data_IF_890403235242
#
_entry.id   IF_890403235242
#
_cell.length_a   1.000
_cell.length_b   1.000
_cell.length_c   1.000
_cell.angle_alpha   90.00
_cell.angle_beta   90.00
_cell.angle_gamma   90.00
#
_symmetry.space_group_name_H-M   'P 1'
#
loop_
_entity.id
_entity.type
_entity.pdbx_description
1 polymer ?
#
# COMPACT_ATOMS: atom_id res chain seq x y z
N UNK A 1 -35.82 -36.09 5.37
CA UNK A 1 -36.53 -37.11 6.00
C UNK A 1 -35.76 -38.43 5.00
N UNK A 2 -35.37 -39.40 6.37
CA UNK A 2 -35.26 -40.72 6.62
C UNK A 2 -33.51 -41.35 5.71
N UNK A 3 -32.92 -41.43 6.91
CA UNK A 3 -31.88 -42.16 6.83
C UNK A 3 -31.85 -43.49 6.26
N UNK A 4 -31.25 -44.18 5.74
CA UNK A 4 -31.20 -45.50 5.75
C UNK A 4 -29.43 -46.11 6.14
N UNK A 5 -29.43 -46.62 7.44
CA UNK A 5 -28.44 -47.59 7.97
C UNK A 5 -28.34 -49.00 7.10
N UNK A 6 -27.39 -49.61 6.34
CA UNK A 6 -27.46 -50.94 6.11
C UNK A 6 -26.03 -51.57 6.55
N UNK A 7 -26.38 -52.23 8.18
CA UNK A 7 -25.48 -52.60 8.64
C UNK A 7 -25.08 -54.10 7.88
N UNK A 8 -24.01 -54.67 7.50
CA UNK A 8 -23.62 -56.11 6.70
C UNK A 8 -22.05 -56.64 7.50
N UNK A 9 -22.42 -57.65 8.78
CA UNK A 9 -21.55 -58.22 9.12
C UNK A 9 -20.96 -59.08 7.86
N UNK A 10 -20.01 -59.55 7.47
CA UNK A 10 -19.24 -61.36 7.56
C UNK A 10 -17.97 -60.98 8.09
N UNK A 11 -18.26 -62.10 8.25
CA UNK A 11 -16.64 -62.87 9.19
C UNK A 11 -15.77 -63.73 8.88
N UNK A 12 -14.75 -63.43 9.47
CA UNK A 12 -13.10 -64.05 9.27
C UNK A 12 -12.40 -64.83 8.53
N UNK A 13 -11.56 -64.61 7.49
CA UNK A 13 -10.58 -66.20 7.31
C UNK A 13 -9.25 -65.27 7.88
N UNK A 14 -8.37 -65.54 8.51
CA UNK A 14 -7.19 -65.39 8.69
C UNK A 14 -6.22 -66.10 7.75
N UNK A 15 -5.72 -65.23 6.65
CA UNK A 15 -4.42 -66.36 5.54
C UNK A 15 -3.29 -65.03 6.44
N UNK A 16 -2.01 -65.24 6.97
CA UNK A 16 -1.00 -64.96 7.11
C UNK A 16 -0.65 -64.76 5.41
N UNK A 17 -0.26 -63.66 5.13
CA UNK A 17 0.27 -63.06 3.68
C UNK A 17 1.27 -62.07 4.01
N UNK A 18 2.69 -62.11 4.04
CA UNK A 18 3.33 -60.40 4.18
C UNK A 18 3.21 -59.80 2.87
N UNK A 19 2.22 -59.14 2.50
CA UNK A 19 2.20 -58.43 1.72
C UNK A 19 2.69 -56.63 2.45
N UNK A 20 4.13 -56.25 1.75
CA UNK A 20 4.59 -55.02 1.78
C UNK A 20 3.66 -54.73 0.97
N UNK A 21 3.52 -53.61 1.77
CA UNK A 21 2.43 -52.32 1.33
C UNK A 21 3.46 -51.52 0.98
N UNK A 22 3.82 -50.85 -0.10
CA UNK A 22 4.48 -49.77 -0.27
C UNK A 22 3.53 -48.32 0.16
N UNK A 23 4.51 -47.81 0.55
CA UNK A 23 4.24 -46.37 1.59
C UNK A 23 4.07 -45.55 0.37
N UNK A 24 2.73 -45.50 -0.01
CA UNK A 24 2.44 -44.15 -0.74
C UNK A 24 2.78 -42.77 -0.01
N UNK A 25 3.68 -43.00 -0.24
CA UNK A 25 4.41 -41.52 0.35
C UNK A 25 3.22 -40.55 -0.05
N UNK A 26 2.16 -39.90 1.08
CA UNK A 26 1.65 -38.74 0.62
C UNK A 26 2.36 -37.68 0.44
N UNK A 27 2.81 -36.89 -0.94
CA UNK A 27 3.56 -36.20 -0.96
C UNK A 27 2.59 -35.14 -0.17
N UNK A 28 2.72 -34.41 0.56
CA UNK A 28 2.45 -33.38 1.38
C UNK A 28 2.08 -32.60 -0.14
N UNK A 29 1.42 -31.53 -1.38
CA UNK A 29 1.32 -30.90 -2.07
C UNK A 29 1.62 -29.95 -0.62
N UNK A 30 3.33 -28.83 -1.44
CA UNK A 30 3.20 -27.49 -0.95
C UNK A 30 1.97 -26.94 -1.59
N UNK A 31 1.15 -26.61 -1.33
CA UNK A 31 0.51 -25.71 -1.22
C UNK A 31 0.83 -24.04 -1.28
N UNK A 32 1.39 -24.11 -2.56
CA UNK A 32 1.95 -22.76 -3.11
C UNK A 32 0.57 -21.54 -2.87
N UNK A 33 1.10 -20.54 -1.77
CA UNK A 33 0.38 -19.49 -1.50
C UNK A 33 0.55 -18.30 -2.99
N UNK A 34 -0.87 -18.25 -3.08
CA UNK A 34 -0.94 -16.87 -4.51
C UNK A 34 -1.32 -15.96 -3.93
N UNK A 35 -0.23 -15.23 -4.46
CA UNK A 35 -0.64 -13.68 -3.45
C UNK A 35 -1.34 -12.57 -4.63
N UNK A 36 -2.57 -11.73 -5.06
CA UNK A 36 -2.26 -10.87 -5.97
C UNK A 36 -1.75 -9.42 -5.24
N UNK A 37 -0.80 -8.59 -6.16
CA UNK A 37 -0.26 -7.30 -5.71
C UNK A 37 -0.62 -6.71 -6.90
N UNK A 38 -1.25 -5.66 -6.17
CA UNK A 38 -1.86 -4.08 -6.50
C UNK A 38 -0.64 -3.16 -6.47
N UNK A 39 -0.04 -2.84 -7.03
CA UNK A 39 0.87 -1.57 -6.94
C UNK A 39 0.37 -0.49 -7.69
N UNK A 40 1.07 0.59 -7.07
CA UNK A 40 0.03 2.08 -7.51
C UNK A 40 0.86 2.51 -9.18
N UNK A 41 2.42 1.89 -9.34
CA UNK A 41 3.08 2.33 -10.43
C UNK A 41 4.47 1.85 -10.16
N UNK A 42 5.35 3.00 -10.63
CA UNK A 42 6.62 2.93 -10.82
C UNK A 42 7.11 4.27 -11.03
N UNK A 43 6.03 5.40 -10.40
CA UNK A 43 6.39 6.37 -10.45
C UNK A 43 8.07 7.10 -9.99
N UNK A 44 8.55 6.60 -9.12
CA UNK A 44 9.63 6.55 -7.94
C UNK A 44 10.77 5.61 -8.02
N UNK A 45 12.17 6.05 -8.12
CA UNK A 45 12.83 4.55 -7.48
C UNK A 45 12.32 4.02 -6.10
N UNK A 46 12.25 4.93 -5.30
CA UNK A 46 11.30 3.93 -4.23
C UNK A 46 10.79 3.10 -3.89
N UNK A 47 9.29 3.60 -5.50
CA UNK A 47 8.03 2.66 -5.86
C UNK A 47 8.69 1.26 -6.61
N UNK A 48 9.90 1.53 -7.16
CA UNK A 48 10.32 0.39 -7.61
C UNK A 48 11.41 -0.55 -6.94
N UNK A 49 11.94 -0.13 -6.05
CA UNK A 49 12.48 -0.93 -4.77
C UNK A 49 11.74 -1.56 -4.25
N UNK A 50 10.46 -0.77 -3.80
CA UNK A 50 9.16 -1.45 -3.13
C UNK A 50 8.29 -2.64 -3.95
N UNK A 51 8.02 -2.27 -5.44
CA UNK A 51 8.20 -3.46 -6.49
C UNK A 51 8.85 -4.65 -5.88
N UNK A 52 10.55 -4.51 -6.44
CA UNK A 52 11.06 -5.64 -6.23
C UNK A 52 11.62 -6.39 -5.13
N UNK A 53 11.34 -5.36 -3.62
CA UNK A 53 11.34 -6.14 -2.31
C UNK A 53 9.79 -7.47 -2.24
N UNK A 54 8.83 -6.90 -3.18
CA UNK A 54 7.56 -7.30 -3.05
C UNK A 54 7.40 -8.91 -4.09
N UNK A 55 8.19 -8.50 -5.13
CA UNK A 55 8.34 -9.67 -5.73
C UNK A 55 9.58 -10.79 -5.15
N UNK A 56 10.91 -10.38 -5.11
CA UNK A 56 11.65 -11.18 -4.08
C UNK A 56 11.45 -11.78 -2.91
N UNK A 57 10.03 -11.53 -2.40
CA UNK A 57 10.15 -12.05 -1.03
C UNK A 57 8.88 -12.70 -1.54
N UNK A 58 7.68 -12.90 -2.36
CA UNK A 58 6.51 -13.26 -2.55
C UNK A 58 7.60 -14.03 -4.02
N UNK A 59 8.36 -15.16 -3.68
CA UNK A 59 8.90 -15.56 -5.12
C UNK A 59 8.76 -17.39 -5.12
N UNK A 60 8.24 -17.80 -5.91
CA UNK A 60 8.44 -19.34 -6.16
C UNK A 60 9.62 -20.35 -5.04
N UNK A 61 10.36 -19.48 -4.96
CA UNK A 61 11.37 -20.06 -4.10
C UNK A 61 11.67 -20.09 -2.68
N UNK A 62 10.40 -19.09 -2.37
CA UNK A 62 9.99 -18.56 -0.84
C UNK A 62 8.23 -19.72 -0.54
N UNK A 63 8.11 -19.95 -1.81
CA UNK A 63 7.02 -21.40 -1.44
C UNK A 63 5.38 -19.95 -1.87
N UNK A 64 5.31 -19.06 -2.91
CA UNK A 64 4.38 -18.41 -3.05
C UNK A 64 4.47 -17.96 -4.91
N UNK A 65 3.11 -17.91 -4.91
CA UNK A 65 3.04 -17.35 -6.78
C UNK A 65 2.67 -16.46 -6.62
N UNK A 66 3.65 -14.78 -6.92
CA UNK A 66 2.76 -13.93 -7.15
C UNK A 66 2.45 -13.33 -8.33
N UNK A 67 1.03 -12.39 -8.38
CA UNK A 67 0.49 -12.23 -9.40
C UNK A 67 0.29 -10.77 -9.38
N UNK A 68 1.39 -10.61 -10.08
CA UNK A 68 1.56 -8.77 -10.21
C UNK A 68 1.13 -7.91 -10.65
N UNK A 69 0.18 -6.33 -10.48
CA UNK A 69 -0.34 -5.75 -11.38
C UNK A 69 0.43 -4.31 -10.80
N UNK A 70 0.48 -3.60 -12.03
CA UNK A 70 1.19 -2.31 -12.18
C UNK A 70 -0.01 -1.44 -12.70
N UNK A 71 -0.71 -0.67 -11.90
CA UNK A 71 -1.76 0.42 -12.16
C UNK A 71 -1.75 1.55 -12.75
N UNK A 72 -0.79 1.77 -13.26
CA UNK A 72 0.23 2.97 -13.62
C UNK A 72 -0.36 4.05 -13.45
N UNK A 73 -0.11 4.21 -11.56
CA UNK A 73 -1.43 5.74 -11.04
C UNK A 73 -2.75 5.61 -11.14
N UNK A 74 -3.00 4.88 -11.92
CA UNK A 74 -4.97 4.76 -12.05
C UNK A 74 -5.45 3.76 -10.88
N UNK A 75 -6.29 4.24 -10.12
CA UNK A 75 -7.27 3.61 -9.00
C UNK A 75 -8.14 2.76 -10.32
N UNK A 76 -8.49 3.15 -11.10
CA UNK A 76 -9.67 2.35 -11.67
C UNK A 76 -8.71 0.66 -12.58
N UNK A 77 -7.54 0.92 -12.77
CA UNK A 77 -6.79 -0.13 -12.66
C UNK A 77 -6.52 -1.13 -11.60
N UNK A 78 -6.20 -0.60 -10.50
CA UNK A 78 -6.20 -1.50 -8.99
C UNK A 78 -7.71 -1.93 -8.95
N UNK A 79 -8.79 -1.47 -8.74
CA UNK A 79 -9.94 -1.74 -8.63
C UNK A 79 -10.51 -3.07 -9.99
N UNK A 80 -10.04 -3.12 -10.91
CA UNK A 80 -9.91 -4.34 -11.74
C UNK A 80 -8.77 -5.42 -11.65
N UNK A 81 -8.15 -4.87 -11.76
CA UNK A 81 -6.86 -6.20 -10.65
C UNK A 81 -7.04 -6.89 -9.49
N UNK A 82 -8.02 -6.41 -8.54
CA UNK A 82 -8.80 -6.98 -7.14
C UNK A 82 -9.50 -7.88 -7.56
N UNK A 83 -10.18 -7.64 -8.65
CA UNK A 83 -11.67 -8.24 -9.38
C UNK A 83 -10.99 -9.52 -9.76
N UNK A 84 -9.75 -9.27 -10.76
CA UNK A 84 -9.01 -10.12 -11.30
C UNK A 84 -8.24 -11.26 -10.46
N UNK A 85 -7.92 -10.65 -9.34
CA UNK A 85 -7.85 -11.64 -8.32
C UNK A 85 -8.28 -12.18 -7.56
N UNK A 86 -9.84 -11.71 -7.16
CA UNK A 86 -11.04 -12.65 -6.67
C UNK A 86 -11.30 -13.59 -7.72
N UNK A 87 -11.14 -13.09 -9.11
CA UNK A 87 -11.79 -14.31 -9.97
C UNK A 87 -10.89 -15.30 -9.76
N UNK A 88 -9.16 -15.14 -9.82
CA UNK A 88 -8.65 -16.16 -9.65
C UNK A 88 -8.20 -16.85 -7.94
N UNK A 89 -9.24 -16.27 -7.60
CA UNK A 89 -9.24 -17.03 -5.79
C UNK A 89 -7.58 -16.88 -5.98
N UNK A 90 -7.16 -16.07 -5.67
CA UNK A 90 -5.97 -15.92 -4.81
C UNK A 90 -6.03 -15.81 -3.24
N UNK A 91 -5.16 -16.27 -2.56
CA UNK A 91 -5.10 -16.84 -0.74
C UNK A 91 -5.25 -15.54 -0.16
N UNK A 92 -4.31 -14.08 -0.91
CA UNK A 92 -3.68 -12.97 0.15
C UNK A 92 -4.07 -11.76 -1.37
N UNK A 93 -4.73 -11.01 -0.94
CA UNK A 93 -4.75 -9.59 -1.78
C UNK A 93 -3.84 -8.61 -0.95
N UNK A 94 -2.40 -7.70 -1.48
CA UNK A 94 -1.76 -7.00 -1.10
C UNK A 94 -2.14 -5.53 -2.51
N UNK A 95 -2.68 -4.67 -1.70
CA UNK A 95 -2.77 -3.37 -2.09
C UNK A 95 -2.10 -1.94 -1.59
N UNK A 96 -1.40 -1.46 -2.29
CA UNK A 96 -0.75 0.00 -2.01
C UNK A 96 -1.51 0.67 -3.13
N UNK A 97 -2.60 1.52 -2.19
CA UNK A 97 -3.01 2.11 -3.36
C UNK A 97 -3.00 3.56 -3.50
N UNK A 98 -3.53 3.70 -4.43
CA UNK A 98 -3.36 5.26 -5.41
C UNK A 98 -3.81 6.70 -4.70
N UNK A 99 -5.18 6.48 -4.22
CA UNK A 99 -5.56 7.52 -3.45
C UNK A 99 -6.48 6.74 -2.11
N UNK A 100 -6.84 7.43 -1.11
CA UNK A 100 -7.48 6.98 0.23
C UNK A 100 -8.54 6.64 -0.10
N UNK A 101 -9.80 6.89 -0.88
CA UNK A 101 -10.91 6.94 -1.28
C UNK A 101 -11.09 6.00 -1.84
N UNK A 102 -12.74 5.47 -2.17
CA UNK A 102 -13.24 4.86 -3.17
C UNK A 102 -12.89 3.13 -3.44
N UNK A 103 -12.51 2.41 -2.13
CA UNK A 103 -12.27 0.79 -1.92
C UNK A 103 -13.35 0.77 -0.96
N UNK A 104 -14.69 0.89 -0.74
CA UNK A 104 -15.77 0.07 0.09
C UNK A 104 -16.02 -1.18 -0.89
N UNK A 105 -16.45 -0.93 -2.07
CA UNK A 105 -17.28 -1.82 -2.78
C UNK A 105 -16.34 -3.12 -2.92
N UNK A 106 -14.80 -2.56 -3.77
CA UNK A 106 -14.42 -3.63 -4.05
C UNK A 106 -13.74 -4.32 -2.73
N UNK A 107 -13.08 -4.33 -1.69
CA UNK A 107 -12.94 -4.66 -0.45
C UNK A 107 -14.15 -5.18 0.07
N UNK A 108 -15.00 -5.11 -0.01
CA UNK A 108 -16.10 -5.69 0.29
C UNK A 108 -16.37 -6.66 -0.41
N UNK A 109 -15.82 -7.13 -2.07
CA UNK A 109 -16.41 -7.86 -2.77
C UNK A 109 -15.16 -9.11 -2.51
N UNK A 110 -14.01 -8.10 -2.04
CA UNK A 110 -12.36 -9.40 -1.50
C UNK A 110 -13.31 -10.29 -0.41
N UNK A 111 -13.92 -9.08 0.51
CA UNK A 111 -14.31 -10.20 2.08
C UNK A 111 -15.34 -10.71 1.81
N UNK A 112 -16.16 -10.48 0.58
CA UNK A 112 -17.53 -11.48 0.71
C UNK A 112 -16.66 -13.17 -0.46
N UNK A 113 -15.63 -12.76 -0.97
CA UNK A 113 -15.16 -13.93 -1.13
C UNK A 113 -14.20 -14.46 0.05
N UNK A 114 -14.27 -14.34 0.80
CA UNK A 114 -12.95 -14.85 2.60
C UNK A 114 -11.69 -14.49 1.82
N UNK A 115 -11.34 -13.65 0.81
CA UNK A 115 -9.76 -13.42 0.67
C UNK A 115 -9.51 -12.02 1.59
N UNK A 116 -8.08 -12.46 2.26
CA UNK A 116 -7.99 -11.11 3.24
C UNK A 116 -6.78 -10.20 2.48
N UNK A 117 -7.31 -8.72 2.60
CA UNK A 117 -6.62 -8.03 2.08
C UNK A 117 -5.39 -7.32 2.99
N UNK A 118 -4.17 -7.38 2.73
CA UNK A 118 -3.76 -6.17 3.50
C UNK A 118 -3.24 -5.06 2.63
N UNK A 119 -3.36 -4.13 3.17
CA UNK A 119 -2.99 -2.11 3.00
C UNK A 119 -1.73 -2.30 2.79
N UNK A 120 -0.93 -1.52 2.24
CA UNK A 120 0.68 -1.52 2.02
C UNK A 120 1.20 -0.08 1.59
N UNK A 121 2.15 0.52 2.37
CA UNK A 121 2.47 1.82 2.39
C UNK A 121 1.47 3.11 2.19
N UNK A 122 0.63 3.48 1.87
CA UNK A 122 -0.14 4.27 1.61
C UNK A 122 -1.91 3.50 2.54
N UNK A 123 -2.29 4.53 2.75
CA UNK A 123 -3.96 4.01 3.80
C UNK A 123 -4.86 3.99 3.11
N UNK A 124 -6.24 3.49 3.25
CA UNK A 124 -7.15 3.60 3.07
C UNK A 124 -8.14 4.35 3.55
N UNK A 125 -9.38 5.30 3.19
CA UNK A 125 -10.45 5.54 3.98
C UNK A 125 -11.69 5.09 3.41
N UNK A 126 -12.32 4.01 4.42
CA UNK A 126 -13.43 3.02 4.40
C UNK A 126 -14.14 3.17 5.30
N UNK A 127 -14.88 2.84 4.79
CA UNK A 127 -16.89 3.57 6.09
C UNK A 127 -16.88 1.91 7.19
N UNK A 128 -15.54 0.72 7.07
CA UNK A 128 -15.63 -0.34 7.89
C UNK A 128 -14.32 -0.79 8.08
N UNK A 129 -13.71 -0.92 9.02
CA UNK A 129 -12.06 -0.97 9.13
C UNK A 129 -12.03 -2.76 8.84
N UNK A 130 -12.93 -3.25 8.95
CA UNK A 130 -12.96 -4.60 8.48
C UNK A 130 -13.30 -5.09 7.68
N UNK A 131 -12.92 -4.35 6.38
CA UNK A 131 -13.00 -4.92 5.14
C UNK A 131 -11.37 -5.02 4.33
N UNK A 132 -10.20 -4.98 5.39
CA UNK A 132 -8.87 -4.85 5.46
C UNK A 132 -8.48 -5.57 6.61
N UNK A 133 -7.14 -6.76 6.79
CA UNK A 133 -7.03 -7.31 7.97
C UNK A 133 -5.89 -6.59 8.25
N UNK A 134 -5.01 -5.77 7.76
CA UNK A 134 -4.13 -4.83 8.49
C UNK A 134 -3.67 -4.24 7.28
N UNK A 135 -2.72 -3.31 7.87
CA UNK A 135 -2.41 -1.77 7.21
C UNK A 135 -0.79 -2.28 7.60
N UNK A 136 -0.01 -2.02 6.63
CA UNK A 136 1.60 -1.96 6.98
C UNK A 136 2.33 -0.58 6.36
N UNK A 137 2.62 -0.04 7.01
CA UNK A 137 3.16 1.56 5.98
C UNK A 137 3.09 2.57 7.30
N UNK A 138 3.81 3.87 6.89
CA UNK A 138 4.20 5.33 7.45
C UNK A 138 2.82 6.37 7.91
N UNK A 139 3.05 7.09 9.41
CA UNK A 139 2.47 8.17 9.85
C UNK A 139 2.73 9.13 9.26
N UNK A 140 1.95 9.45 7.78
CA UNK A 140 2.40 10.63 7.19
C UNK A 140 1.67 11.76 7.76
N UNK A 141 1.10 11.94 8.32
CA UNK A 141 1.26 12.98 9.02
C UNK A 141 1.57 13.65 10.25
N UNK A 142 2.42 12.54 11.04
CA UNK A 142 3.57 12.05 12.08
C UNK A 142 5.12 12.96 11.08
N UNK A 143 4.80 12.23 9.94
CA UNK A 143 6.30 12.75 8.92
C UNK A 143 6.22 14.49 8.81
N UNK A 144 4.88 15.17 8.32
CA UNK A 144 4.58 16.21 8.27
C UNK A 144 4.91 17.26 9.23
N UNK A 145 4.16 16.71 10.56
CA UNK A 145 4.70 17.53 11.88
C UNK A 145 6.02 17.49 11.95
N UNK A 146 7.11 16.32 11.82
CA UNK A 146 8.52 16.00 12.38
C UNK A 146 8.85 17.25 11.33
N UNK A 147 8.68 17.12 10.11
CA UNK A 147 9.77 18.72 9.26
C UNK A 147 9.26 19.51 9.45
N UNK A 148 8.02 19.74 9.96
CA UNK A 148 7.73 21.34 10.56
C UNK A 148 8.36 21.71 11.77
N UNK A 149 8.41 20.12 13.30
CA UNK A 149 9.11 20.86 13.78
C UNK A 149 10.71 20.85 13.66
N UNK A 150 11.23 20.26 13.09
CA UNK A 150 12.88 20.19 12.30
C UNK A 150 12.93 21.72 11.81
N UNK A 151 12.50 22.44 11.01
CA UNK A 151 12.24 23.82 10.49
C UNK A 151 12.34 24.57 11.29
N UNK A 152 11.21 24.88 12.54
CA UNK A 152 11.33 25.62 13.26
C UNK A 152 12.39 25.68 14.22
N UNK A 153 12.85 24.39 14.61
CA UNK A 153 13.98 24.38 15.24
C UNK A 153 15.22 24.88 14.63
N UNK A 154 15.23 24.90 13.61
CA UNK A 154 16.53 25.03 12.85
C UNK A 154 16.78 26.39 12.28
N UNK A 155 15.02 27.11 11.90
CA UNK A 155 14.99 28.77 11.73
C UNK A 155 15.33 29.82 13.28
N UNK A 156 14.66 28.80 14.23
CA UNK A 156 14.99 29.60 15.87
C UNK A 156 16.75 29.26 15.79
N UNK A 157 17.74 28.57 15.52
CA UNK A 157 18.83 28.55 15.99
C UNK A 157 19.45 29.18 14.89
N UNK A 158 18.75 29.84 13.80
CA UNK A 158 19.48 30.49 12.64
C UNK A 158 19.07 32.15 13.30
N UNK A 159 18.36 32.47 14.27
CA UNK A 159 17.97 33.84 14.36
C UNK A 159 17.05 34.20 13.61
N UNK A 160 16.05 33.30 12.72
CA UNK A 160 15.26 33.86 11.29
C UNK A 160 13.82 33.70 11.77
N UNK A 161 13.30 35.49 11.50
CA UNK A 161 12.10 35.28 12.38
C UNK A 161 10.74 34.25 11.15
N UNK A 162 9.75 33.73 12.20
CA UNK A 162 8.98 33.32 11.69
C UNK A 162 8.52 33.41 10.31
N UNK A 163 7.63 35.12 10.64
CA UNK A 163 7.21 35.65 9.55
C UNK A 163 8.16 35.83 8.44
N UNK A 164 9.45 35.83 8.34
CA UNK A 164 10.26 35.94 7.14
C UNK A 164 10.77 34.73 6.80
N UNK A 165 9.57 33.47 7.02
CA UNK A 165 10.16 32.21 6.31
C UNK A 165 8.94 31.78 4.96
N UNK A 166 9.34 31.97 3.93
CA UNK A 166 8.52 31.89 2.84
C UNK A 166 8.73 30.23 2.04
N UNK A 167 7.80 29.62 1.85
CA UNK A 167 7.90 28.64 2.20
C UNK A 167 6.93 27.75 0.84
N UNK A 168 7.42 27.23 -0.28
CA UNK A 168 6.66 26.26 -1.66
C UNK A 168 6.48 24.90 -1.05
N UNK A 169 5.84 24.51 -1.30
CA UNK A 169 5.63 22.72 -1.05
C UNK A 169 4.93 21.76 -2.33
N UNK A 170 6.06 21.03 -2.91
CA UNK A 170 6.05 20.49 -3.97
C UNK A 170 5.09 19.06 -3.72
N UNK A 171 4.17 19.01 -3.61
CA UNK A 171 2.81 17.67 -3.08
C UNK A 171 3.09 16.68 -3.76
N UNK A 172 3.04 15.46 -3.37
CA UNK A 172 2.81 13.79 -3.78
C UNK A 172 1.30 13.64 -4.89
N UNK A 173 1.29 12.87 -5.12
CA UNK A 173 -0.29 12.48 -5.81
C UNK A 173 -1.71 12.70 -4.67
N UNK A 174 -1.98 13.71 -5.44
CA UNK A 174 -3.25 14.24 -4.82
C UNK A 174 -4.63 13.05 -4.33
N UNK A 175 -4.99 13.16 -3.45
CA UNK A 175 -5.80 12.89 -2.65
C UNK A 175 -4.60 11.27 -2.09
N UNK A 176 -4.01 10.87 -2.35
CA UNK A 176 -3.11 9.63 -1.56
C UNK A 176 -2.90 9.96 0.17
N UNK A 177 -2.88 8.75 0.74
CA UNK A 177 -2.92 9.12 2.47
C UNK A 177 -1.27 9.95 2.52
N UNK A 178 -0.32 9.77 1.87
CA UNK A 178 0.54 10.34 2.22
C UNK A 178 1.02 11.67 2.04
N UNK A 179 -0.33 12.18 0.33
CA UNK A 179 0.15 13.87 0.54
C UNK A 179 -0.44 14.36 1.24
N UNK A 180 -1.82 14.16 1.95
CA UNK A 180 -3.24 14.23 2.64
C UNK A 180 -2.15 14.90 4.02
N UNK A 181 -1.78 13.36 4.53
CA UNK A 181 -0.81 13.64 5.69
C UNK A 181 0.09 14.81 5.98
N UNK A 182 1.25 14.77 4.69
CA UNK A 182 2.56 15.66 4.58
C UNK A 182 1.77 16.82 4.98
N UNK A 183 1.15 16.97 3.92
CA UNK A 183 0.03 18.26 3.83
C UNK A 183 -0.30 19.35 4.81
N UNK A 184 -1.00 18.38 5.75
CA UNK A 184 -1.52 18.60 6.93
C UNK A 184 -0.57 19.11 8.10
N UNK A 185 0.50 18.24 8.04
CA UNK A 185 1.35 18.52 9.07
C UNK A 185 2.73 19.99 8.88
N UNK A 186 2.48 19.87 7.70
CA UNK A 186 3.04 20.93 7.43
C UNK A 186 1.95 22.10 8.00
N UNK A 187 0.92 22.37 6.97
CA UNK A 187 -0.10 23.16 7.21
C UNK A 187 -0.68 23.43 8.67
N UNK A 188 -0.18 22.89 10.04
CA UNK A 188 -0.44 22.21 11.02
C UNK A 188 1.05 23.70 11.65
N UNK A 189 2.26 23.13 11.13
CA UNK A 189 3.15 23.99 11.06
C UNK A 189 3.60 25.58 11.04
N UNK A 190 3.07 25.76 9.94
CA UNK A 190 2.79 26.84 8.84
C UNK A 190 1.76 27.68 10.31
N UNK A 191 0.69 27.46 10.40
CA UNK A 191 -0.46 27.83 11.49
C UNK A 191 0.24 27.88 12.86
N UNK A 192 0.79 26.87 13.21
CA UNK A 192 1.03 26.80 14.85
C UNK A 192 2.92 28.12 15.01
N UNK A 193 3.69 27.92 13.90
CA UNK A 193 4.62 28.66 13.94
C UNK A 193 4.76 30.33 13.27
N UNK A 194 3.94 30.09 12.34
CA UNK A 194 3.61 31.52 11.92
C UNK A 194 4.66 31.79 10.51
N UNK A 195 4.84 30.99 9.52
CA UNK A 195 4.99 31.07 8.62
C UNK A 195 4.83 31.32 7.26
N UNK A 196 4.82 31.43 6.33
CA UNK A 196 4.45 31.80 4.82
C UNK A 196 4.45 30.77 3.98
N UNK A 197 3.31 29.98 4.10
CA UNK A 197 2.85 29.15 2.85
C UNK A 197 2.48 29.88 2.06
N UNK A 198 3.60 30.17 0.62
CA UNK A 198 3.54 30.75 -0.72
C UNK A 198 2.39 30.35 -1.64
N UNK A 199 3.12 28.60 -2.12
CA UNK A 199 2.28 27.73 -2.94
C UNK A 199 2.57 26.31 -2.77
N UNK A 200 1.46 25.70 -3.16
CA UNK A 200 1.32 23.78 -2.99
C UNK A 200 0.90 23.31 -4.16
N UNK A 201 1.71 22.68 -4.92
CA UNK A 201 1.59 22.12 -6.15
C UNK A 201 1.99 20.39 -6.37
N UNK A 202 1.14 19.63 -6.85
CA UNK A 202 1.36 18.44 -7.16
C UNK A 202 2.61 18.12 -8.11
N UNK A 203 3.13 17.49 -7.46
CA UNK A 203 4.53 17.26 -8.35
C UNK A 203 4.62 15.70 -8.67
N UNK A 204 3.07 14.76 -8.28
CA UNK A 204 2.66 13.59 -8.64
C UNK A 204 4.00 12.15 -8.43
N UNK A 205 4.85 12.79 -7.31
CA UNK A 205 5.77 11.76 -6.49
C UNK A 205 6.88 11.43 -7.84
N UNK A 206 6.74 12.21 -9.18
CA UNK A 206 7.65 12.00 -10.15
C UNK A 206 8.93 12.97 -9.88
N UNK A 207 9.87 12.45 -10.48
CA UNK A 207 11.05 13.39 -10.70
C UNK A 207 11.01 14.70 -12.08
N UNK A 208 10.52 14.36 -12.76
CA UNK A 208 9.61 15.64 -13.96
C UNK A 208 9.23 16.60 -13.42
N UNK A 209 8.29 16.15 -12.56
CA UNK A 209 7.04 16.98 -12.77
C UNK A 209 7.24 17.98 -11.16
N UNK A 210 8.15 16.99 -10.31
CA UNK A 210 8.62 18.30 -9.56
C UNK A 210 9.52 19.11 -10.08
N UNK A 211 10.01 18.75 -11.01
CA UNK A 211 10.82 19.80 -11.50
C UNK A 211 10.29 20.93 -12.23
N UNK A 212 9.08 20.33 -12.80
CA UNK A 212 8.27 21.58 -13.38
C UNK A 212 7.64 22.12 -12.57
N UNK A 213 7.20 21.88 -11.26
CA UNK A 213 6.81 22.61 -10.53
C UNK A 213 7.65 23.90 -9.38
N UNK A 214 8.80 23.47 -9.48
CA UNK A 214 9.82 24.09 -8.92
C UNK A 214 10.17 25.07 -9.36
N UNK A 215 9.86 24.96 -11.44
CA UNK A 215 10.46 25.51 -12.15
C UNK A 215 9.19 26.83 -12.12
N UNK A 216 8.21 26.48 -12.31
CA UNK A 216 6.96 27.68 -11.75
C UNK A 216 6.83 28.43 -10.73
N UNK A 217 7.58 28.15 -9.64
CA UNK A 217 7.91 29.22 -8.16
C UNK A 217 8.74 29.74 -8.41
N UNK A 218 9.52 29.44 -8.84
CA UNK A 218 11.19 30.26 -9.36
C UNK A 218 10.73 31.27 -10.44
N UNK A 219 9.83 30.94 -11.06
CA UNK A 219 9.29 32.30 -11.97
C UNK A 219 7.84 33.23 -11.35
N UNK A 220 7.48 32.69 -10.48
CA UNK A 220 6.65 33.33 -9.44
C UNK A 220 6.69 33.84 -8.47
N UNK A 221 8.02 33.45 -7.76
CA UNK A 221 8.35 34.12 -6.42
C UNK A 221 9.73 34.54 -6.38
N UNK A 222 10.33 35.40 -6.12
CA UNK A 222 11.11 35.66 -5.70
C UNK A 222 12.32 35.84 -4.47
N UNK A 223 11.17 35.33 -3.70
CA UNK A 223 12.03 35.19 -2.39
C UNK A 223 11.37 33.62 -1.40
N UNK A 224 12.40 32.51 -1.98
CA UNK A 224 11.73 31.33 -1.53
C UNK A 224 13.00 30.86 -0.73
N UNK A 225 12.95 30.48 0.90
CA UNK A 225 13.64 30.45 1.50
C UNK A 225 13.38 29.06 1.95
N UNK A 226 12.27 27.81 2.16
CA UNK A 226 12.07 27.15 1.86
C UNK A 226 11.37 25.98 0.99
N UNK A 227 11.67 24.90 0.58
CA UNK A 227 11.28 24.09 -0.53
C UNK A 227 10.75 23.00 0.61
N UNK A 228 9.85 22.45 0.50
CA UNK A 228 9.17 21.08 1.07
C UNK A 228 9.17 20.35 0.03
N UNK A 229 9.68 19.22 -0.15
CA UNK A 229 9.19 18.24 -0.79
C UNK A 229 8.73 16.99 -0.06
N UNK A 230 7.68 16.50 -0.69
CA UNK A 230 6.74 14.95 -0.12
C UNK A 230 7.27 13.96 -0.64
N UNK A 231 8.26 13.76 -1.29
CA UNK A 231 8.83 12.38 -2.03
C UNK A 231 10.83 12.67 -1.85
#
# INVERSE_FOLDING_TARGET
MKKKIVSALLTATMVCGMSVVPAVGVAAADDTITVGFSQVGAESDWRTANTESMKSTFSEENGYELIFDDAQQKQENQLTAIRNFIQQEVDYILLAPVTETGWDTVLQEAKDADIPVIIVDRMVDVSDDSLYTTWIGTDSLLEGRKAAEWLNAYTTAKGIDAKDVNIVDIQGTIGSTAQIGRSKGLEEGVDNYGWNLLAQQSGEFTQAKGQEVMESFLKSYDDIDVVICEN
#
